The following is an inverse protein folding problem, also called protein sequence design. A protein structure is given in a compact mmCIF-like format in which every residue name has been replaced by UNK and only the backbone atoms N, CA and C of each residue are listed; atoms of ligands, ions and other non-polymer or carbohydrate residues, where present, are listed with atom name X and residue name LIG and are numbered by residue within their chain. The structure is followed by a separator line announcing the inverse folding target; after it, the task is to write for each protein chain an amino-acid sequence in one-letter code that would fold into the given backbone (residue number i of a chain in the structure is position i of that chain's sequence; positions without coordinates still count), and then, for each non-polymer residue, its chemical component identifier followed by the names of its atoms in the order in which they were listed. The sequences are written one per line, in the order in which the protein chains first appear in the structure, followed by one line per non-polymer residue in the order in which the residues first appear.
data_IF_073190019895
#
_entry.id   IF_073190019895
#
_cell.length_a   1.000
_cell.length_b   1.000
_cell.length_c   1.000
_cell.angle_alpha   90.00
_cell.angle_beta   90.00
_cell.angle_gamma   90.00
#
_symmetry.space_group_name_H-M   'P 1'
#
loop_
_entity.id
_entity.type
_entity.pdbx_description
1 polymer ?
#
# COMPACT_ATOMS: atom_id res chain seq x y z
N UNK A 1 7.99 -18.78 -35.62
CA UNK A 1 6.79 -18.31 -35.12
C UNK A 1 6.62 -19.12 -33.90
N UNK A 2 7.10 -19.14 -32.91
CA UNK A 2 7.28 -20.11 -31.95
C UNK A 2 5.88 -20.58 -31.33
N UNK A 3 5.44 -21.74 -31.04
CA UNK A 3 3.87 -22.32 -30.65
C UNK A 3 2.99 -21.45 -29.20
N UNK A 4 4.43 -20.74 -28.55
CA UNK A 4 3.84 -19.86 -27.34
C UNK A 4 3.31 -18.59 -28.00
N UNK A 5 4.03 -17.93 -28.88
CA UNK A 5 3.88 -17.00 -29.87
C UNK A 5 2.26 -17.34 -30.42
N UNK A 6 1.85 -18.55 -31.01
CA UNK A 6 1.12 -19.02 -31.90
C UNK A 6 -0.32 -19.38 -30.87
N UNK A 7 -0.10 -19.73 -29.71
CA UNK A 7 -1.29 -19.64 -28.51
C UNK A 7 -1.55 -18.18 -27.83
N UNK A 8 -0.84 -17.35 -27.98
CA UNK A 8 -0.82 -16.13 -27.71
C UNK A 8 -1.74 -15.32 -28.40
N UNK A 9 -1.35 -15.41 -29.76
CA UNK A 9 -2.06 -14.63 -30.39
C UNK A 9 -3.73 -14.74 -31.12
N UNK A 10 -3.71 -16.61 -30.81
CA UNK A 10 -4.96 -16.65 -30.25
C UNK A 10 -5.97 -16.62 -29.23
N UNK A 11 -5.37 -16.50 -28.18
CA UNK A 11 -5.48 -15.85 -26.79
C UNK A 11 -6.11 -14.38 -27.12
N UNK A 12 -5.52 -13.70 -27.90
CA UNK A 12 -6.17 -12.26 -28.22
C UNK A 12 -6.45 -11.93 -29.15
N UNK A 13 -7.44 -13.25 -30.17
CA UNK A 13 -7.83 -12.78 -30.79
C UNK A 13 -9.55 -13.42 -30.27
N UNK A 14 -8.94 -14.31 -29.39
CA UNK A 14 -10.48 -14.33 -28.52
C UNK A 14 -10.34 -14.45 -27.05
N UNK A 15 -11.01 -13.10 -26.73
CA UNK A 15 -10.32 -12.16 -25.20
C UNK A 15 -11.43 -12.39 -24.25
N UNK A 16 -12.25 -13.07 -24.65
CA UNK A 16 -13.30 -13.73 -23.88
C UNK A 16 -13.68 -14.90 -23.67
N UNK A 17 -13.11 -15.44 -24.04
CA UNK A 17 -12.48 -16.93 -23.79
C UNK A 17 -12.61 -17.64 -22.62
N UNK A 18 -12.60 -18.82 -22.25
CA UNK A 18 -12.64 -19.25 -20.90
C UNK A 18 -11.00 -19.60 -20.27
N UNK A 19 -10.67 -19.67 -21.20
CA UNK A 19 -8.97 -20.00 -21.92
C UNK A 19 -8.25 -18.63 -21.81
N UNK A 20 -8.92 -17.28 -22.31
CA UNK A 20 -8.10 -16.06 -22.12
C UNK A 20 -8.72 -15.56 -20.50
N UNK A 21 -9.57 -15.35 -20.25
CA UNK A 21 -10.09 -15.59 -18.96
C UNK A 21 -9.63 -16.04 -18.02
N UNK A 22 -9.04 -17.32 -17.58
CA UNK A 22 -7.95 -17.75 -17.05
C UNK A 22 -6.32 -17.62 -17.11
N UNK A 23 -6.18 -17.54 -18.32
CA UNK A 23 -4.49 -16.60 -18.30
C UNK A 23 -4.50 -15.14 -18.04
N UNK A 24 -5.27 -14.27 -18.17
CA UNK A 24 -5.58 -12.72 -17.66
C UNK A 24 -5.51 -12.52 -16.25
N UNK A 25 -6.08 -13.53 -15.52
CA UNK A 25 -6.69 -13.88 -13.94
C UNK A 25 -5.13 -14.56 -13.21
N UNK A 26 -4.25 -15.43 -13.79
CA UNK A 26 -2.97 -15.88 -13.38
C UNK A 26 -2.15 -14.36 -13.44
N UNK A 27 -1.99 -13.72 -14.75
CA UNK A 27 -1.20 -12.62 -14.69
C UNK A 27 -1.68 -11.77 -13.75
N UNK A 28 -3.46 -11.74 -13.58
CA UNK A 28 -2.90 -10.43 -12.58
C UNK A 28 -2.40 -10.64 -11.23
N UNK A 29 -3.04 -12.10 -10.78
CA UNK A 29 -1.93 -12.61 -9.65
C UNK A 29 -0.39 -12.34 -9.69
N UNK A 30 0.25 -12.36 -10.49
CA UNK A 30 1.79 -12.02 -10.82
C UNK A 30 2.13 -10.70 -10.73
N UNK A 31 1.37 -10.03 -11.07
CA UNK A 31 1.35 -8.37 -11.46
C UNK A 31 1.03 -7.89 -10.24
N UNK A 32 -0.08 -8.26 -9.50
CA UNK A 32 -0.37 -7.43 -7.84
C UNK A 32 0.51 -7.92 -6.73
N UNK A 33 1.56 -9.24 -6.98
CA UNK A 33 2.55 -9.57 -6.32
C UNK A 33 3.73 -8.54 -6.51
N UNK A 34 3.98 -8.24 -7.68
CA UNK A 34 5.26 -7.88 -8.44
C UNK A 34 5.31 -6.21 -8.07
N UNK A 35 3.88 -5.74 -8.15
CA UNK A 35 3.39 -4.27 -8.07
C UNK A 35 3.69 -3.85 -6.67
N UNK A 36 2.89 -4.84 -6.10
CA UNK A 36 3.31 -4.63 -4.11
C UNK A 36 4.32 -5.01 -3.70
N UNK A 37 5.38 -5.82 -4.08
CA UNK A 37 6.94 -5.90 -4.24
C UNK A 37 7.56 -4.67 -4.43
N UNK A 38 7.87 -3.98 -5.73
CA UNK A 38 8.37 -3.18 -5.89
C UNK A 38 7.73 -1.76 -4.85
N UNK A 39 7.08 -1.63 -5.09
CA UNK A 39 6.27 -0.03 -4.30
C UNK A 39 6.92 -0.91 -2.83
N UNK A 40 6.56 -1.48 -2.33
CA UNK A 40 7.12 -1.60 -0.80
C UNK A 40 9.03 -1.63 -0.33
N UNK A 41 9.42 -1.84 -1.84
CA UNK A 41 11.12 -2.12 -1.27
C UNK A 41 11.17 -0.51 -2.28
N UNK A 42 11.14 0.12 -2.95
CA UNK A 42 11.22 1.08 -3.58
C UNK A 42 10.10 2.74 -3.32
N UNK A 43 9.69 2.84 -2.98
CA UNK A 43 8.02 3.66 -3.32
C UNK A 43 6.97 3.70 -1.95
N UNK A 44 7.22 2.98 -0.53
CA UNK A 44 6.52 2.89 0.17
C UNK A 44 5.84 3.91 1.30
N UNK A 45 6.76 5.10 1.04
CA UNK A 45 6.69 6.07 1.21
C UNK A 45 5.60 7.52 0.64
N UNK A 46 5.64 6.77 -0.63
CA UNK A 46 5.02 7.59 -2.02
C UNK A 46 3.77 7.27 -2.77
N UNK A 47 3.73 5.95 -2.94
CA UNK A 47 2.75 5.52 -3.32
C UNK A 47 1.73 4.76 -2.65
N UNK A 48 0.37 5.06 -1.96
CA UNK A 48 -0.92 4.39 -1.72
C UNK A 48 -0.92 3.15 -1.71
N UNK A 49 -2.12 2.56 -0.96
CA UNK A 49 -2.44 0.83 -1.77
C UNK A 49 -3.35 1.20 -3.06
N UNK A 50 -4.38 2.02 -2.88
CA UNK A 50 -5.16 2.17 -3.56
C UNK A 50 -4.66 3.03 -5.52
N UNK A 51 -3.46 3.25 -4.97
CA UNK A 51 -2.64 3.18 -6.51
C UNK A 51 -2.06 2.67 -6.86
N UNK A 52 -1.40 1.65 -6.15
CA UNK A 52 -0.99 0.42 -6.38
C UNK A 52 -2.00 -0.54 -7.27
N UNK A 53 -3.63 -0.69 -6.72
CA UNK A 53 -4.50 -1.10 -7.40
C UNK A 53 -4.20 -0.37 -8.76
N UNK A 54 -4.63 0.17 -9.02
CA UNK A 54 -4.81 1.42 -10.41
C UNK A 54 -3.85 0.97 -11.17
N UNK A 55 -2.54 0.69 -10.52
CA UNK A 55 -1.33 0.43 -11.42
C UNK A 55 -1.46 -0.97 -11.90
N UNK A 56 -1.98 -1.76 -11.39
CA UNK A 56 -2.13 -3.20 -10.89
C UNK A 56 -3.12 -3.45 -12.25
N UNK A 57 -4.36 -3.02 -12.51
CA UNK A 57 -5.16 -2.55 -13.25
C UNK A 57 -4.78 -2.37 -14.81
N UNK A 58 -3.93 -0.81 -14.96
CA UNK A 58 -3.38 -0.10 -15.84
C UNK A 58 -2.22 -1.31 -16.55
N UNK A 59 -1.82 -2.24 -16.07
CA UNK A 59 -0.87 -2.75 -16.69
C UNK A 59 -1.64 -4.11 -17.34
N UNK A 60 -2.58 -4.32 -16.56
CA UNK A 60 -3.72 -5.64 -17.02
C UNK A 60 -4.23 -4.77 -18.36
N UNK A 61 -4.99 -3.94 -18.56
CA UNK A 61 -5.77 -3.23 -19.23
C UNK A 61 -4.45 -3.26 -20.50
N UNK A 62 -3.41 -2.69 -20.37
CA UNK A 62 -2.12 -2.38 -20.98
C UNK A 62 -1.89 -3.73 -22.06
N UNK A 63 -1.64 -4.78 -21.35
CA UNK A 63 -1.35 -6.13 -21.60
C UNK A 63 -2.82 -6.78 -22.77
N UNK A 64 -3.41 -6.85 -22.15
CA UNK A 64 -5.01 -7.62 -22.80
C UNK A 64 -5.19 -6.50 -24.46
N UNK A 65 -4.54 -4.85 -24.64
CA UNK A 65 -5.07 -3.87 -25.54
C UNK A 65 -4.14 -4.25 -26.31
N UNK A 66 -2.84 -4.60 -26.33
CA UNK A 66 -1.70 -4.53 -27.15
C UNK A 66 -0.02 -4.60 -26.70
N UNK A 67 0.31 -4.88 -25.44
CA UNK A 67 1.26 -5.20 -25.08
C UNK A 67 1.90 -6.55 -25.64
N UNK A 68 0.82 -7.02 -25.39
CA UNK A 68 1.05 -8.95 -25.45
C UNK A 68 1.20 -9.24 -26.91
N UNK A 69 0.88 -8.27 -27.97
CA UNK A 69 0.77 -8.56 -29.31
C UNK A 69 2.51 -8.21 -29.85
N UNK A 70 3.01 -7.15 -29.21
CA UNK A 70 4.02 -7.05 -29.26
C UNK A 70 5.42 -7.98 -28.30
N UNK A 71 5.09 -9.02 -28.24
CA UNK A 71 6.14 -9.58 -27.51
C UNK A 71 6.66 -10.69 -28.62
N UNK A 72 7.55 -11.13 -28.39
CA UNK A 72 8.79 -11.58 -29.27
C UNK A 72 9.76 -12.89 -28.81
N UNK A 73 9.32 -13.09 -27.41
CA UNK A 73 9.99 -14.19 -26.92
C UNK A 73 9.07 -15.66 -27.36
N UNK A 74 10.28 -16.38 -26.89
CA UNK A 74 9.74 -18.09 -27.43
C UNK A 74 9.36 -18.82 -26.22
N UNK A 75 9.58 -18.20 -24.87
CA UNK A 75 9.47 -19.17 -23.65
C UNK A 75 8.65 -18.59 -22.31
N UNK A 76 7.90 -19.06 -21.54
CA UNK A 76 7.23 -18.55 -20.24
C UNK A 76 7.73 -17.74 -19.45
N UNK A 77 9.32 -18.40 -19.37
CA UNK A 77 10.17 -16.98 -18.55
C UNK A 77 10.28 -15.75 -19.44
N UNK A 78 10.46 -15.66 -20.27
CA UNK A 78 10.54 -14.17 -21.39
C UNK A 78 8.95 -13.96 -21.29
N UNK A 79 7.97 -14.54 -21.10
CA UNK A 79 6.78 -13.63 -20.87
C UNK A 79 6.79 -13.12 -19.61
N UNK A 80 7.32 -13.80 -18.54
CA UNK A 80 7.10 -13.17 -17.17
C UNK A 80 8.15 -11.92 -17.03
N UNK A 81 9.11 -12.04 -18.09
CA UNK A 81 10.60 -10.93 -17.58
C UNK A 81 9.69 -9.97 -18.54
N UNK A 82 9.33 -10.04 -19.99
CA UNK A 82 8.60 -9.10 -20.23
C UNK A 82 7.21 -8.41 -20.07
N UNK A 83 6.27 -8.92 -18.79
CA UNK A 83 5.20 -8.93 -18.37
C UNK A 83 5.73 -8.12 -17.08
N UNK A 84 6.79 -8.48 -16.21
CA UNK A 84 7.52 -7.71 -14.95
C UNK A 84 7.92 -6.44 -15.31
N UNK A 85 8.58 -6.09 -17.05
CA UNK A 85 9.06 -4.94 -17.37
C UNK A 85 7.99 -3.74 -17.22
N UNK A 86 7.14 -4.31 -17.93
CA UNK A 86 5.28 -3.57 -18.10
C UNK A 86 5.15 -2.94 -16.54
N UNK A 87 5.77 -4.06 -15.86
CA UNK A 87 4.52 -3.68 -14.00
C UNK A 87 5.64 -2.36 -13.90
N UNK A 88 6.89 -3.11 -14.06
CA UNK A 88 8.00 -1.99 -13.32
C UNK A 88 7.96 -0.68 -13.89
N UNK A 89 7.82 -0.37 -15.49
CA UNK A 89 7.42 0.64 -15.99
C UNK A 89 6.51 1.21 -15.51
N UNK A 90 5.24 0.75 -15.54
CA UNK A 90 3.71 1.50 -14.90
C UNK A 90 4.14 1.89 -13.43
N UNK A 91 4.58 1.04 -12.55
CA UNK A 91 5.03 1.68 -11.12
C UNK A 91 6.10 2.66 -10.51
N UNK A 92 6.95 2.95 -12.39
CA UNK A 92 7.58 4.09 -12.01
C UNK A 92 6.96 5.19 -12.34
N UNK A 93 6.25 5.38 -13.50
CA UNK A 93 5.54 6.50 -14.09
C UNK A 93 4.42 6.82 -13.01
N UNK A 94 4.12 5.87 -12.45
CA UNK A 94 3.08 6.56 -11.58
C UNK A 94 4.04 7.32 -9.97
N UNK A 95 5.17 6.47 -9.67
CA UNK A 95 5.73 7.46 -8.83
C UNK A 95 6.54 8.78 -9.47
N UNK A 96 7.07 8.43 -10.53
CA UNK A 96 7.58 9.91 -11.11
C UNK A 96 6.41 10.90 -11.39
N UNK A 97 5.22 10.43 -11.20
CA UNK A 97 3.77 11.97 -11.64
C UNK A 97 3.92 12.04 -10.12
N UNK A 98 3.84 11.02 -9.03
CA UNK A 98 3.30 11.23 -7.65
C UNK A 98 4.79 12.59 -7.23
N UNK A 99 6.19 12.15 -7.56
CA UNK A 99 7.09 13.47 -7.71
C UNK A 99 7.10 14.48 -8.04
N UNK A 100 6.48 14.37 -8.95
CA UNK A 100 5.90 15.71 -10.04
C UNK A 100 4.57 16.54 -9.21
N UNK A 101 4.21 15.92 -8.49
CA UNK A 101 2.79 16.43 -8.35
C UNK A 101 3.27 17.17 -6.83
N UNK A 102 4.23 16.30 -6.07
CA UNK A 102 4.56 16.49 -4.41
C UNK A 102 5.85 17.86 -5.32
N UNK A 103 6.27 18.39 -5.72
CA UNK A 103 7.10 19.03 -5.91
C UNK A 103 6.46 20.32 -6.30
N UNK A 104 5.57 20.19 -7.58
CA UNK A 104 4.80 20.98 -7.86
C UNK A 104 3.76 21.67 -6.51
N UNK A 105 3.84 21.19 -5.94
CA UNK A 105 2.42 21.58 -4.19
C UNK A 105 3.53 22.26 -3.44
N UNK A 106 5.35 22.23 -3.57
CA UNK A 106 5.99 22.63 -2.46
C UNK A 106 6.77 24.20 -3.32
N UNK A 107 5.91 24.32 -4.13
CA UNK A 107 6.27 25.72 -4.95
C UNK A 107 4.99 26.87 -4.39
N UNK A 108 5.44 28.26 -5.39
CA UNK A 108 4.36 29.09 -5.36
C UNK A 108 2.67 28.60 -5.77
N UNK A 109 2.68 27.78 -6.69
CA UNK A 109 1.54 27.05 -6.50
C UNK A 109 0.97 26.22 -5.45
N UNK A 110 1.90 25.79 -4.78
CA UNK A 110 1.15 25.32 -3.58
C UNK A 110 0.50 26.43 -2.15
N UNK A 111 1.04 27.27 -2.60
CA UNK A 111 1.16 27.88 -1.56
C UNK A 111 -0.48 28.52 -1.76
N UNK A 112 -0.65 28.88 -3.11
CA UNK A 112 -2.15 29.36 -4.03
C UNK A 112 -3.16 28.41 -3.45
N UNK A 113 -2.92 27.52 -3.84
CA UNK A 113 -3.85 26.04 -3.74
C UNK A 113 -4.17 25.90 -1.86
N UNK A 114 -3.06 26.11 -1.14
CA UNK A 114 -3.67 26.11 0.57
C UNK A 114 -4.22 27.73 0.77
N UNK A 115 -3.82 28.57 0.06
CA UNK A 115 -4.65 29.33 0.28
C UNK A 115 -5.85 29.69 -0.44
N UNK A 116 -6.46 28.47 -0.96
CA UNK A 116 -8.02 28.50 -1.97
C UNK A 116 -8.90 27.54 -0.86
N UNK A 117 -8.10 27.34 -0.06
CA UNK A 117 -8.98 26.38 1.60
C UNK A 117 -8.60 27.46 2.30
N UNK A 118 -8.17 28.69 2.32
CA UNK A 118 -8.21 29.49 3.39
C UNK A 118 -7.81 29.15 5.13
N UNK A 119 -8.23 29.41 6.46
CA UNK A 119 -8.10 28.87 7.48
C UNK A 119 -9.01 28.02 7.59
N UNK A 120 -10.00 27.41 6.47
CA UNK A 120 -10.74 26.24 6.95
C UNK A 120 -9.97 25.20 6.87
N UNK A 121 -9.68 24.74 8.15
CA UNK A 121 -8.69 23.12 8.43
C UNK A 121 -8.75 22.27 7.16
N UNK A 122 -7.32 21.88 6.93
CA UNK A 122 -7.26 20.78 6.25
C UNK A 122 -8.09 19.71 5.75
N UNK A 123 -8.44 19.34 4.74
CA UNK A 123 -9.62 18.03 5.20
C UNK A 123 -8.95 16.99 6.02
N UNK A 124 -7.82 17.08 6.20
CA UNK A 124 -7.13 15.46 7.06
C UNK A 124 -7.24 16.46 8.58
N UNK A 125 -7.56 17.80 9.00
CA UNK A 125 -8.28 17.79 9.88
C UNK A 125 -9.87 17.84 10.49
N UNK A 126 -10.59 17.97 9.17
CA UNK A 126 -11.87 17.94 9.46
C UNK A 126 -12.36 15.98 9.58
N UNK A 127 -11.36 15.08 9.84
CA UNK A 127 -12.12 13.77 10.24
C UNK A 127 -11.09 13.27 11.31
N UNK A 128 -10.44 14.14 11.80
CA UNK A 128 -9.60 13.93 13.41
C UNK A 128 -10.79 13.89 15.06
N UNK A 129 -11.42 13.48 14.51
CA UNK A 129 -12.50 13.25 15.53
C UNK A 129 -12.04 11.81 16.01
N UNK A 130 -11.07 12.23 16.88
CA UNK A 130 -10.43 10.59 18.23
C UNK A 130 -12.00 9.59 17.71
N UNK A 131 -11.80 8.67 17.20
CA UNK A 131 -12.59 7.44 17.67
C UNK A 131 -13.02 7.38 19.42
N UNK A 132 -14.14 7.34 19.66
CA UNK A 132 -13.73 6.81 21.21
C UNK A 132 -13.42 5.76 20.85
N UNK A 133 -12.61 5.15 21.26
CA UNK A 133 -11.40 4.36 21.32
C UNK A 133 -12.22 3.43 22.26
N UNK A 134 -12.77 1.80 21.78
CA UNK A 134 -12.79 0.73 22.51
C UNK A 134 -11.87 0.13 23.00
N UNK A 135 -10.98 0.26 23.60
CA UNK A 135 -10.09 -0.17 24.60
C UNK A 135 -9.58 0.64 26.05
N UNK A 136 -9.34 -0.09 26.86
CA UNK A 136 -9.47 0.29 28.17
C UNK A 136 -8.10 1.61 27.73
N UNK A 137 -7.88 2.75 29.25
CA UNK A 137 -6.87 3.53 29.50
C UNK A 137 -5.88 2.57 29.49
N UNK A 138 -5.63 1.02 30.12
CA UNK A 138 -4.33 0.52 30.50
C UNK A 138 -3.69 -0.12 29.14
N UNK A 139 -4.76 -0.48 28.03
CA UNK A 139 -4.22 -0.54 26.84
C UNK A 139 -3.54 0.29 26.00
N UNK A 140 -4.55 1.36 25.92
CA UNK A 140 -4.43 2.93 25.44
C UNK A 140 -2.93 3.59 25.87
N UNK A 141 -2.48 3.59 27.23
CA UNK A 141 -1.43 4.17 27.44
C UNK A 141 0.25 2.93 27.46
N UNK A 142 -0.57 1.65 27.36
CA UNK A 142 0.99 0.51 27.08
C UNK A 142 1.10 0.60 25.58
N UNK A 143 0.36 0.83 24.86
CA UNK A 143 0.29 1.12 23.26
C UNK A 143 0.77 2.82 23.05
N UNK A 144 0.66 3.81 23.46
CA UNK A 144 1.35 5.14 23.02
C UNK A 144 2.38 4.91 23.97
N UNK A 145 3.24 4.45 25.06
CA UNK A 145 4.08 4.30 24.95
C UNK A 145 5.10 3.14 24.16
N UNK A 146 4.78 2.27 23.95
CA UNK A 146 5.57 0.92 23.06
C UNK A 146 5.30 1.85 21.73
N UNK A 147 4.51 2.71 21.00
CA UNK A 147 4.91 3.17 20.05
C UNK A 147 6.47 3.98 20.30
N UNK A 148 6.13 5.13 21.65
CA UNK A 148 6.79 6.21 21.48
C UNK A 148 8.12 5.52 22.15
N UNK A 149 8.27 4.29 22.39
CA UNK A 149 10.33 3.60 22.26
C UNK A 149 10.33 2.64 21.22
N UNK A 150 9.70 2.89 19.85
CA UNK A 150 9.92 2.59 18.80
C UNK A 150 10.25 0.88 18.38
N UNK A 151 10.23 0.38 19.30
CA UNK A 151 10.61 -0.98 19.32
C UNK A 151 10.25 -1.70 20.67
N UNK A 152 10.06 -2.88 20.79
CA UNK A 152 9.68 -4.17 21.83
C UNK A 152 10.83 -4.18 22.79
N UNK A 153 12.21 -3.93 22.30
CA UNK A 153 13.39 -4.25 23.24
C UNK A 153 13.54 -2.94 24.03
N UNK A 154 13.34 -1.54 23.33
CA UNK A 154 14.10 -0.65 24.22
C UNK A 154 12.08 0.01 24.91
N UNK A 155 11.05 -0.62 24.82
CA UNK A 155 10.03 -0.78 26.02
C UNK A 155 10.54 -1.43 27.52
N UNK A 156 10.50 -2.56 26.46
CA UNK A 156 11.41 -3.78 27.55
C UNK A 156 12.42 -2.85 29.02
N UNK A 157 13.98 -2.50 27.87
CA UNK A 157 14.83 -1.84 28.62
C UNK A 157 13.88 -0.90 29.38
N UNK A 158 13.31 0.39 28.86
CA UNK A 158 12.58 1.45 29.73
C UNK A 158 11.68 1.16 30.98
N UNK A 159 10.70 0.08 30.38
CA UNK A 159 10.19 -0.28 31.91
C UNK A 159 10.88 -1.40 32.79
N UNK A 160 11.69 -1.71 32.72
CA UNK A 160 12.28 -2.55 33.29
C UNK A 160 11.67 -4.06 33.72
N UNK A 161 11.42 -4.53 32.14
CA UNK A 161 10.37 -5.52 32.01
C UNK A 161 11.02 -6.51 30.68
N UNK A 162 10.94 -7.84 30.88
CA UNK A 162 11.33 -8.72 29.80
C UNK A 162 10.96 -8.82 28.56
N UNK A 163 11.77 -8.67 27.32
CA UNK A 163 11.01 -8.47 25.85
C UNK A 163 10.35 -9.47 25.75
N UNK A 164 9.94 -10.94 26.48
CA UNK A 164 9.04 -11.85 26.31
C UNK A 164 8.10 -11.34 27.03
N UNK A 165 8.14 -10.34 28.32
CA UNK A 165 6.49 -9.97 28.83
C UNK A 165 5.50 -8.88 27.58
N UNK A 166 6.69 -8.02 27.18
CA UNK A 166 6.17 -7.10 26.59
C UNK A 166 5.06 -8.06 25.33
N UNK A 167 6.16 -9.04 24.47
CA UNK A 167 4.98 -9.69 23.96
C UNK A 167 4.22 -10.24 24.09
N UNK A 168 3.90 -10.94 25.11
CA UNK A 168 2.80 -11.65 25.67
C UNK A 168 1.49 -9.93 26.07
N UNK A 169 2.02 -9.18 26.47
CA UNK A 169 1.04 -8.39 26.59
C UNK A 169 0.63 -7.50 25.71
N UNK A 170 1.43 -7.00 24.20
CA UNK A 170 0.78 -7.31 22.80
C UNK A 170 0.24 -8.31 22.43
N UNK A 171 0.03 -9.65 22.45
CA UNK A 171 -0.60 -10.75 21.87
C UNK A 171 -1.83 -10.56 22.68
N UNK A 172 -2.26 -10.30 23.77
CA UNK A 172 -3.26 -10.12 25.02
C UNK A 172 -4.24 -8.49 24.35
N UNK A 173 -3.54 -7.91 23.72
CA UNK A 173 -4.07 -6.48 23.48
C UNK A 173 -4.87 -6.55 21.99
N UNK A 174 -3.85 -7.42 21.39
CA UNK A 174 -4.24 -7.66 19.91
C UNK A 174 -5.71 -8.77 19.62
N UNK A 175 -5.53 -10.01 20.64
CA UNK A 175 -6.31 -10.82 20.59
C UNK A 175 -7.79 -10.26 21.59
N UNK A 176 -7.51 -9.43 22.12
CA UNK A 176 -9.19 -8.43 22.54
C UNK A 176 -9.93 -7.47 21.30
N UNK A 177 -8.48 -6.66 20.54
CA UNK A 177 -9.01 -5.97 19.46
C UNK A 177 -9.46 -7.04 18.61
N UNK A 178 -9.23 -8.21 18.25
CA UNK A 178 -9.59 -9.41 17.15
C UNK A 178 -10.81 -9.72 17.42
N UNK A 179 -11.68 -9.73 18.99
CA UNK A 179 -12.90 -9.77 19.14
C UNK A 179 -13.90 -8.97 19.46
N UNK A 180 -13.45 -7.11 19.24
CA UNK A 180 -14.27 -6.33 18.78
C UNK A 180 -14.87 -6.49 17.18
N UNK A 181 -15.96 -6.08 17.29
CA UNK A 181 -16.92 -5.66 16.00
C UNK A 181 -15.67 -4.83 14.94
N UNK A 182 -16.19 -5.22 13.93
CA UNK A 182 -15.61 -4.93 12.44
C UNK A 182 -15.03 -3.21 12.60
N UNK A 183 -16.45 -2.84 12.85
CA UNK A 183 -16.50 -0.95 12.67
C UNK A 183 -15.58 -0.61 14.30
N UNK A 184 -14.94 -1.43 14.99
CA UNK A 184 -14.61 -1.23 16.31
C UNK A 184 -12.86 -1.57 16.24
N UNK A 185 -12.58 -2.38 15.48
CA UNK A 185 -11.26 -2.77 14.88
C UNK A 185 -11.16 -1.29 14.13
N UNK A 186 -11.79 -0.97 13.13
CA UNK A 186 -11.48 0.04 12.25
C UNK A 186 -11.11 1.65 13.01
N UNK A 187 -11.90 1.75 14.40
CA UNK A 187 -11.91 2.85 15.36
C UNK A 187 -10.33 2.51 15.99
N UNK A 188 -9.90 1.27 16.28
CA UNK A 188 -8.64 1.13 16.90
C UNK A 188 -7.83 1.05 15.98
N UNK A 189 -7.57 0.87 14.47
CA UNK A 189 -6.92 1.04 13.86
C UNK A 189 -6.35 2.50 13.20
N UNK A 190 -7.42 3.06 13.23
CA UNK A 190 -7.54 4.67 13.04
C UNK A 190 -7.27 5.17 14.02
N UNK A 191 -7.07 4.99 15.72
CA UNK A 191 -6.47 5.55 16.44
C UNK A 191 -5.05 5.18 16.48
N UNK A 192 -4.54 4.49 16.17
CA UNK A 192 -3.04 3.76 16.42
C UNK A 192 -2.10 4.56 15.15
N UNK A 193 -2.90 5.01 14.36
CA UNK A 193 -2.10 5.54 12.89
C UNK A 193 -1.89 6.66 13.82
N UNK A 194 -3.29 7.65 14.29
CA UNK A 194 -3.13 8.84 14.42
C UNK A 194 -1.91 8.52 15.60
N UNK A 195 -2.02 8.14 16.24
CA UNK A 195 -0.83 8.07 17.67
C UNK A 195 0.53 7.99 17.17
N UNK A 196 0.67 6.88 16.39
CA UNK A 196 2.04 7.08 15.33
C UNK A 196 2.30 8.11 14.84
N UNK A 197 1.73 8.95 14.09
CA UNK A 197 1.99 10.32 13.42
C UNK A 197 2.48 10.78 14.57
N UNK A 198 1.20 11.14 15.61
CA UNK A 198 1.94 12.55 16.31
C UNK A 198 3.00 11.95 17.10
N UNK A 199 3.07 10.61 17.72
CA UNK A 199 4.46 10.51 18.49
C UNK A 199 5.90 11.24 17.46
N UNK A 200 5.69 10.52 16.38
CA UNK A 200 6.86 10.61 15.40
C UNK A 200 7.10 12.15 15.11
N UNK A 201 5.80 13.07 14.87
CA UNK A 201 6.10 14.50 14.51
C UNK A 201 6.54 15.68 15.74
N UNK A 202 5.86 14.70 16.92
CA UNK A 202 6.68 15.44 18.21
C UNK A 202 7.92 14.87 18.96
N UNK A 203 8.85 14.45 18.06
CA UNK A 203 10.15 13.98 18.49
C UNK A 203 10.49 15.62 18.11
N UNK A 204 12.02 16.62 19.08
CA UNK A 204 12.85 17.55 18.36
C UNK A 204 13.60 16.90 17.56
#
# INVERSE_FOLDING_TARGET
MSELQAALQLLMADRHSAEARQFFERLLRYIEARAGSVTRTAWSDLLSPEEVEEVVAEVLKRLMTGALTRFRGDSLGELFAFVRTVTDRCVWQRAQRRLRERRLLQGPAGEEVLAWFGEDAMPQEIIERVPEVPLNEADQGFLRELIASSSKAEYARRQGVSRAAVTQRVQRVMARIEALSPKDQAAVQSWMRLTARETLAGEP
#
